data_IF_645625125733
#
_entry.id   IF_645625125733
#
_cell.length_a   1.000
_cell.length_b   1.000
_cell.length_c   1.000
_cell.angle_alpha   90.00
_cell.angle_beta   90.00
_cell.angle_gamma   90.00
#
_symmetry.space_group_name_H-M   'P 1'
#
loop_
_entity.id
_entity.type
_entity.pdbx_description
1 polymer ?
#
# COMPACT_ATOMS: atom_id res chain seq x y z
N UNK A 1 36.67 -34.52 40.60
CA UNK A 1 37.71 -34.66 41.17
C UNK A 1 38.86 -33.57 41.01
N UNK A 2 39.96 -33.53 41.82
CA UNK A 2 40.87 -32.19 42.28
C UNK A 2 41.14 -31.23 41.40
N UNK A 3 41.69 -30.12 41.73
CA UNK A 3 42.78 -29.30 42.43
C UNK A 3 43.57 -28.68 41.35
N UNK A 4 43.87 -27.43 41.56
CA UNK A 4 44.12 -26.82 42.78
C UNK A 4 44.52 -25.18 42.70
N UNK A 5 43.98 -24.09 43.03
CA UNK A 5 45.00 -23.28 42.77
C UNK A 5 45.72 -23.16 44.20
N UNK A 6 47.02 -22.67 44.13
CA UNK A 6 47.68 -22.25 44.97
C UNK A 6 48.52 -21.64 43.88
N UNK A 7 48.55 -19.98 44.08
CA UNK A 7 50.00 -19.49 44.99
C UNK A 7 51.20 -19.04 44.56
N UNK A 8 51.74 -17.73 45.06
CA UNK A 8 53.60 -17.39 45.36
C UNK A 8 54.05 -16.06 44.25
N UNK A 9 54.00 -15.16 44.19
CA UNK A 9 54.54 -14.22 45.22
C UNK A 9 55.22 -13.40 45.11
N UNK A 10 55.44 -11.85 45.69
CA UNK A 10 56.67 -10.89 45.98
C UNK A 10 57.49 -10.53 44.63
N UNK A 11 57.80 -9.43 44.25
CA UNK A 11 57.84 -8.45 45.28
C UNK A 11 58.86 -6.90 44.43
N UNK A 12 58.68 -5.94 44.73
CA UNK A 12 60.07 -5.25 44.04
C UNK A 12 59.28 -3.32 43.47
N UNK A 13 59.79 -2.74 44.63
CA UNK A 13 60.00 -0.99 44.75
C UNK A 13 60.79 -0.30 43.95
N UNK A 14 60.26 0.37 43.52
CA UNK A 14 60.68 1.87 42.92
C UNK A 14 62.25 2.06 42.22
N UNK A 15 61.95 3.20 41.39
CA UNK A 15 62.41 4.65 40.57
C UNK A 15 63.87 4.15 40.21
N UNK A 16 63.87 4.42 38.97
CA UNK A 16 64.95 5.56 38.30
C UNK A 16 64.14 5.94 36.53
N UNK A 17 64.27 7.64 36.42
CA UNK A 17 63.90 8.16 35.16
C UNK A 17 65.05 8.40 35.46
N UNK A 18 66.06 8.13 33.99
CA UNK A 18 66.00 9.60 33.11
C UNK A 18 65.93 9.50 31.82
N UNK A 19 64.91 10.14 31.07
CA UNK A 19 65.09 10.83 29.92
C UNK A 19 66.00 9.99 28.63
N UNK A 20 64.64 9.51 27.62
CA UNK A 20 65.40 9.78 26.36
C UNK A 20 64.10 9.75 25.66
N UNK A 21 64.56 10.72 24.67
CA UNK A 21 63.38 11.13 23.53
C UNK A 21 63.14 10.23 22.26
N UNK A 22 62.43 10.05 22.56
CA UNK A 22 61.99 9.27 20.80
C UNK A 22 60.18 9.67 20.85
N UNK A 23 60.06 10.34 19.85
CA UNK A 23 58.35 11.02 19.94
C UNK A 23 57.11 9.30 19.81
N UNK A 24 56.64 9.76 20.67
CA UNK A 24 54.63 8.78 20.38
C UNK A 24 54.17 9.12 20.00
N UNK A 25 53.89 9.23 18.77
CA UNK A 25 52.66 9.00 17.87
C UNK A 25 51.62 9.05 18.80
N UNK A 26 50.80 10.42 19.34
CA UNK A 26 49.46 10.50 19.62
C UNK A 26 48.84 10.67 17.90
N UNK A 27 48.49 8.78 17.90
CA UNK A 27 47.33 9.18 16.49
C UNK A 27 46.66 7.49 16.97
N UNK A 28 45.71 7.85 18.11
CA UNK A 28 44.27 7.26 18.21
C UNK A 28 43.26 8.11 17.98
N UNK A 29 43.62 8.74 17.20
CA UNK A 29 42.21 10.01 16.42
C UNK A 29 41.97 9.18 14.64
N UNK A 30 42.22 8.54 14.41
CA UNK A 30 42.13 8.23 12.96
C UNK A 30 41.13 6.90 12.75
N UNK A 31 40.30 6.46 13.95
CA UNK A 31 39.93 5.05 13.03
C UNK A 31 37.83 5.39 13.54
N UNK A 32 37.84 6.24 14.44
CA UNK A 32 36.38 6.18 14.69
C UNK A 32 35.87 7.04 13.61
N UNK A 33 36.20 7.80 13.04
CA UNK A 33 35.45 8.35 11.95
C UNK A 33 35.37 7.60 10.90
N UNK A 34 36.08 6.73 10.29
CA UNK A 34 35.61 6.15 9.09
C UNK A 34 34.93 4.70 9.39
N UNK A 35 34.55 4.18 10.68
CA UNK A 35 33.60 2.99 11.18
C UNK A 35 32.05 4.29 11.16
N UNK A 36 32.11 5.39 12.03
CA UNK A 36 31.02 6.48 11.56
C UNK A 36 30.61 6.58 10.41
N UNK A 37 31.18 6.94 9.14
CA UNK A 37 31.21 7.25 8.02
C UNK A 37 30.33 6.12 7.30
N UNK A 38 30.66 4.92 7.88
CA UNK A 38 30.15 3.95 7.39
C UNK A 38 28.61 3.34 7.79
N UNK A 39 29.00 3.27 9.07
CA UNK A 39 27.48 3.35 9.32
C UNK A 39 26.23 4.14 9.21
N UNK A 40 26.73 5.47 8.63
CA UNK A 40 25.83 6.01 7.96
C UNK A 40 25.50 6.29 6.76
N UNK A 41 26.39 6.06 5.89
CA UNK A 41 26.46 5.57 4.50
C UNK A 41 25.15 4.01 4.16
N UNK A 42 25.53 3.04 4.92
CA UNK A 42 24.36 1.82 5.23
C UNK A 42 23.60 2.71 6.08
N UNK A 43 23.13 3.26 6.69
CA UNK A 43 22.13 3.71 7.15
C UNK A 43 21.22 4.75 5.92
N UNK A 44 21.74 5.20 5.12
CA UNK A 44 21.28 6.26 3.94
C UNK A 44 20.74 5.24 2.57
N UNK A 45 21.18 4.01 2.73
CA UNK A 45 21.17 3.09 1.15
C UNK A 45 20.28 2.46 1.93
N UNK A 46 19.61 1.67 3.26
CA UNK A 46 18.69 1.03 3.77
C UNK A 46 17.11 2.19 3.52
N UNK A 47 17.80 3.48 3.92
CA UNK A 47 16.52 4.46 4.11
C UNK A 47 15.94 4.78 2.28
N UNK A 48 17.14 4.91 1.54
CA UNK A 48 16.33 4.86 0.12
C UNK A 48 16.30 4.06 -0.62
N UNK A 49 16.37 2.66 -0.12
CA UNK A 49 15.74 1.41 -0.33
C UNK A 49 14.48 1.30 0.44
N UNK A 50 13.99 1.87 1.42
CA UNK A 50 12.79 1.65 1.84
C UNK A 50 11.53 2.99 1.28
N UNK A 51 12.73 4.20 0.98
CA UNK A 51 11.99 4.97 -0.03
C UNK A 51 11.36 4.67 -1.43
N UNK A 52 12.04 4.10 -2.13
CA UNK A 52 11.91 3.57 -3.38
C UNK A 52 10.80 2.12 -3.44
N UNK A 53 10.46 1.45 -2.72
CA UNK A 53 9.63 0.58 -1.76
C UNK A 53 8.52 1.06 -1.63
N UNK A 54 8.16 2.34 -1.08
CA UNK A 54 7.21 3.22 -1.12
C UNK A 54 6.94 4.11 -2.23
N UNK A 55 7.73 4.68 -2.91
CA UNK A 55 7.56 5.40 -4.09
C UNK A 55 6.81 3.88 -5.01
N UNK A 56 6.66 2.69 -5.19
CA UNK A 56 6.61 1.96 -6.32
C UNK A 56 5.23 1.06 -5.53
N UNK A 57 4.77 1.12 -4.34
CA UNK A 57 3.95 1.06 -3.16
C UNK A 57 2.62 1.92 -3.84
N UNK A 58 2.91 3.47 -4.08
CA UNK A 58 2.06 4.12 -4.26
C UNK A 58 1.83 4.02 -5.31
N UNK A 59 2.99 4.02 -6.58
CA UNK A 59 2.58 4.16 -8.29
C UNK A 59 1.32 2.96 -7.92
N UNK A 60 1.78 1.91 -7.47
CA UNK A 60 0.86 0.86 -7.75
C UNK A 60 -0.74 0.92 -7.58
N UNK A 61 -0.70 1.06 -6.08
CA UNK A 61 -1.94 1.63 -5.31
C UNK A 61 -2.68 2.98 -6.25
N UNK A 62 -1.85 3.64 -6.92
CA UNK A 62 -2.56 4.95 -7.68
C UNK A 62 -2.45 4.36 -9.12
N UNK A 63 -2.33 3.01 -9.49
CA UNK A 63 -2.81 2.73 -10.82
C UNK A 63 -1.52 3.33 -12.25
N UNK A 64 -0.41 3.92 -11.59
CA UNK A 64 0.39 4.58 -12.65
C UNK A 64 1.82 4.11 -12.71
N UNK A 65 1.46 2.64 -12.38
CA UNK A 65 3.10 2.25 -13.02
C UNK A 65 3.92 2.29 -13.82
N UNK A 66 2.47 2.72 -15.03
CA UNK A 66 3.14 3.18 -16.56
C UNK A 66 3.86 4.28 -16.72
N UNK A 67 3.33 5.50 -15.65
CA UNK A 67 4.04 6.73 -16.20
C UNK A 67 5.28 6.67 -15.31
N UNK A 68 5.80 6.05 -14.40
CA UNK A 68 7.19 5.71 -13.93
C UNK A 68 8.51 6.43 -14.75
N UNK A 69 8.57 5.66 -15.92
CA UNK A 69 9.56 6.61 -16.82
C UNK A 69 9.70 7.96 -16.73
N UNK A 70 7.99 8.37 -17.27
CA UNK A 70 8.34 9.95 -17.89
C UNK A 70 8.49 10.73 -16.53
N UNK A 71 7.77 10.62 -14.83
CA UNK A 71 8.26 10.58 -13.80
C UNK A 71 9.95 10.56 -13.62
N UNK A 72 10.70 10.16 -13.68
CA UNK A 72 12.13 10.12 -14.25
C UNK A 72 12.64 10.27 -15.15
N UNK A 73 12.07 10.92 -16.04
CA UNK A 73 12.62 11.94 -17.32
C UNK A 73 13.35 13.05 -17.06
N UNK A 74 12.24 13.79 -16.06
CA UNK A 74 12.41 15.40 -15.68
C UNK A 74 13.78 15.22 -14.63
N UNK A 75 14.11 14.25 -14.25
CA UNK A 75 15.40 13.83 -13.39
C UNK A 75 16.85 13.58 -13.95
N UNK A 76 16.27 13.30 -15.74
CA UNK A 76 17.34 12.40 -16.60
C UNK A 76 17.73 11.48 -16.05
N UNK A 77 17.50 10.22 -15.39
CA UNK A 77 17.35 9.15 -14.69
C UNK A 77 16.57 8.12 -15.67
N UNK A 78 16.85 6.77 -15.59
CA UNK A 78 16.43 5.23 -16.22
C UNK A 78 15.78 4.58 -15.38
N UNK A 79 16.47 4.53 -13.94
CA UNK A 79 16.29 4.05 -12.57
C UNK A 79 16.20 4.58 -11.28
N UNK A 80 15.07 4.45 -10.30
CA UNK A 80 15.17 4.72 -9.49
C UNK A 80 15.92 4.62 -7.88
N UNK A 81 17.36 4.04 -8.39
CA UNK A 81 18.20 3.39 -7.99
C UNK A 81 19.01 4.72 -7.94
N UNK A 82 19.05 5.66 -9.42
CA UNK A 82 20.00 6.55 -9.51
C UNK A 82 19.59 8.17 -8.86
N UNK A 83 18.77 8.00 -8.38
CA UNK A 83 17.60 8.95 -7.28
C UNK A 83 18.60 9.82 -6.52
N UNK A 84 18.86 10.66 -6.16
CA UNK A 84 18.94 11.16 -4.56
C UNK A 84 17.80 10.98 -3.76
N UNK A 85 18.07 10.90 -2.17
CA UNK A 85 16.77 10.98 -1.18
C UNK A 85 15.93 11.69 -1.33
N UNK A 86 16.75 13.13 -1.96
CA UNK A 86 15.39 14.31 -1.67
C UNK A 86 14.58 14.63 -3.05
N UNK A 87 14.93 13.50 -4.13
CA UNK A 87 13.87 13.48 -5.43
C UNK A 87 13.20 12.12 -5.39
N UNK A 88 13.77 11.45 -4.45
CA UNK A 88 12.98 10.21 -4.10
C UNK A 88 11.66 11.09 -3.64
N UNK A 89 12.07 11.85 -2.25
CA UNK A 89 10.93 12.45 -1.28
C UNK A 89 9.99 13.25 -2.01
N UNK A 90 10.34 14.33 -3.35
CA UNK A 90 9.98 14.80 -4.16
C UNK A 90 8.87 13.66 -4.69
N UNK A 91 8.90 12.89 -5.50
CA UNK A 91 8.50 12.01 -6.60
C UNK A 91 7.29 11.15 -5.47
N UNK A 92 7.51 10.98 -4.31
CA UNK A 92 6.29 10.22 -3.01
C UNK A 92 5.36 11.35 -3.03
N UNK A 93 5.50 12.68 -2.83
CA UNK A 93 5.24 13.70 -2.22
C UNK A 93 4.23 14.49 -3.37
N UNK A 94 4.70 14.15 -4.87
CA UNK A 94 3.78 14.31 -5.90
C UNK A 94 2.58 13.68 -6.08
N UNK A 95 3.31 12.06 -6.27
CA UNK A 95 2.31 10.82 -6.50
C UNK A 95 1.29 10.62 -5.03
N UNK A 96 1.77 11.09 -3.79
CA UNK A 96 0.85 11.59 -2.23
C UNK A 96 -0.17 12.59 -2.94
N UNK A 97 0.17 14.01 -3.58
CA UNK A 97 -0.43 15.07 -3.97
C UNK A 97 -1.41 14.50 -5.07
N UNK A 98 -0.84 13.53 -6.06
CA UNK A 98 -2.15 12.99 -6.82
C UNK A 98 -2.82 12.43 -6.52
N UNK A 99 -2.42 11.32 -5.50
CA UNK A 99 -3.58 10.30 -4.97
C UNK A 99 -4.17 11.13 -4.02
N UNK A 100 -3.95 12.45 -3.12
CA UNK A 100 -5.03 13.10 -1.67
C UNK A 100 -5.07 14.59 -1.71
N UNK A 101 -4.80 15.10 -3.03
CA UNK A 101 -4.56 16.23 -3.39
C UNK A 101 -6.21 17.16 -3.06
N UNK A 102 -6.85 16.64 -2.53
CA UNK A 102 -8.20 17.08 -2.24
C UNK A 102 -9.42 16.57 -1.26
N UNK A 103 -8.98 15.37 -0.90
CA UNK A 103 -9.64 14.05 -0.09
C UNK A 103 -8.60 13.60 1.29
N UNK A 104 -9.72 13.97 2.54
CA UNK A 104 -9.66 13.60 3.85
C UNK A 104 -10.62 13.11 4.71
N UNK A 105 -11.83 13.26 3.97
CA UNK A 105 -12.93 12.67 5.25
C UNK A 105 -14.33 12.68 3.99
N UNK A 106 -14.25 13.26 2.71
CA UNK A 106 -15.37 12.82 1.76
C UNK A 106 -15.17 11.62 0.76
N UNK A 107 -13.92 10.63 1.12
CA UNK A 107 -13.52 9.77 0.27
C UNK A 107 -13.53 8.62 1.01
N UNK A 108 -13.93 8.65 2.50
CA UNK A 108 -14.30 7.03 2.87
C UNK A 108 -16.09 6.59 2.74
N UNK A 109 -16.13 7.66 2.93
CA UNK A 109 -17.95 7.80 2.68
C UNK A 109 -18.15 7.20 1.58
N UNK A 110 -17.69 7.70 0.36
CA UNK A 110 -18.00 7.54 -1.56
C UNK A 110 -17.61 6.18 -1.41
N UNK A 111 -16.19 5.50 -0.82
CA UNK A 111 -15.80 4.12 -1.08
C UNK A 111 -16.37 3.21 -0.34
N UNK A 112 -17.03 3.68 0.42
CA UNK A 112 -17.96 2.41 1.42
C UNK A 112 -19.52 2.14 0.53
N UNK A 113 -19.86 3.66 0.30
CA UNK A 113 -21.09 3.69 -0.76
C UNK A 113 -20.94 2.66 -2.07
N UNK A 114 -19.61 2.95 -2.74
CA UNK A 114 -19.53 2.19 -3.90
C UNK A 114 -19.56 0.99 -3.57
N UNK A 115 -18.95 0.62 -2.27
CA UNK A 115 -18.59 -1.04 -1.96
C UNK A 115 -20.02 -1.62 -2.02
N UNK A 116 -20.83 -1.29 -1.18
CA UNK A 116 -22.10 -1.07 -0.69
C UNK A 116 -23.17 -1.29 -2.03
N UNK A 117 -22.92 -0.35 -3.06
CA UNK A 117 -23.86 -0.32 -4.41
C UNK A 117 -23.24 -1.59 -5.53
N UNK A 118 -22.00 -2.38 -5.02
CA UNK A 118 -21.64 -3.23 -5.68
C UNK A 118 -22.00 -4.47 -5.49
N UNK A 119 -21.81 -4.54 -3.96
CA UNK A 119 -22.58 -5.97 -3.34
C UNK A 119 -23.77 -6.29 -3.51
N UNK A 120 -24.77 -4.92 -4.13
CA UNK A 120 -25.92 -5.27 -4.19
C UNK A 120 -26.03 -5.06 -6.21
N UNK A 121 -25.18 -4.93 -6.30
CA UNK A 121 -25.22 -5.23 -7.84
C UNK A 121 -24.77 -6.68 -8.47
N UNK A 122 -23.77 -7.46 -7.20
CA UNK A 122 -23.66 -8.82 -7.59
C UNK A 122 -24.96 -9.72 -7.14
N UNK A 123 -25.52 -8.83 -5.70
CA UNK A 123 -26.84 -9.71 -5.17
C UNK A 123 -27.64 -9.72 -6.52
N UNK A 124 -27.97 -8.99 -7.37
CA UNK A 124 -28.86 -8.80 -8.72
C UNK A 124 -28.86 -10.00 -9.84
N UNK A 125 -27.19 -10.84 -9.56
CA UNK A 125 -26.61 -11.64 -10.59
C UNK A 125 -25.91 -11.18 -12.09
N UNK A 126 -25.39 -9.30 -11.11
CA UNK A 126 -24.18 -8.99 -12.11
C UNK A 126 -22.66 -9.67 -11.96
N UNK A 127 -22.14 -9.95 -12.68
CA UNK A 127 -20.84 -10.27 -12.20
C UNK A 127 -19.80 -8.94 -11.84
N UNK A 128 -19.46 -9.09 -10.92
CA UNK A 128 -18.34 -7.28 -10.38
C UNK A 128 -16.84 -7.56 -10.82
N UNK A 129 -16.90 -9.33 -10.90
CA UNK A 129 -15.32 -9.03 -11.34
C UNK A 129 -14.85 -8.38 -12.61
N UNK A 130 -16.18 -8.42 -13.63
CA UNK A 130 -16.17 -7.59 -14.78
C UNK A 130 -17.19 -6.15 -14.72
N UNK A 131 -15.98 -5.32 -15.10
CA UNK A 131 -16.26 -3.99 -14.82
C UNK A 131 -17.39 -3.61 -16.49
N UNK A 132 -17.26 -4.32 -17.35
CA UNK A 132 -18.22 -3.71 -18.72
C UNK A 132 -19.33 -4.74 -18.40
N UNK A 133 -19.53 -5.47 -17.48
CA UNK A 133 -21.11 -5.77 -17.06
C UNK A 133 -21.64 -4.72 -16.61
N UNK A 134 -20.78 -4.46 -15.19
CA UNK A 134 -21.49 -3.62 -14.10
C UNK A 134 -21.39 -2.25 -14.94
N UNK A 135 -20.50 -1.84 -16.17
CA UNK A 135 -20.61 -0.51 -16.94
C UNK A 135 -22.00 0.09 -17.48
N UNK A 136 -22.20 -1.68 -18.52
CA UNK A 136 -23.33 -1.93 -19.40
C UNK A 136 -24.70 -1.74 -17.95
N UNK A 137 -25.14 -2.20 -17.22
CA UNK A 137 -25.95 -2.27 -16.44
C UNK A 137 -26.38 -0.63 -15.59
N UNK A 138 -24.92 -0.04 -15.11
CA UNK A 138 -24.90 1.27 -15.20
C UNK A 138 -25.70 2.39 -15.80
N UNK A 139 -25.16 2.17 -16.84
CA UNK A 139 -25.30 3.29 -18.22
C UNK A 139 -26.71 2.77 -18.38
N UNK A 140 -27.33 1.82 -17.74
CA UNK A 140 -29.02 1.86 -18.57
C UNK A 140 -29.86 3.18 -17.81
N UNK A 141 -30.45 4.07 -18.41
CA UNK A 141 -31.36 5.33 -17.87
C UNK A 141 -32.07 4.48 -16.65
N UNK A 142 -32.83 3.53 -16.56
CA UNK A 142 -33.54 3.55 -15.60
C UNK A 142 -32.60 2.62 -14.52
N UNK A 143 -31.65 2.59 -14.45
CA UNK A 143 -30.86 2.54 -13.09
C UNK A 143 -29.93 3.86 -13.01
N UNK A 144 -29.45 4.49 -13.87
CA UNK A 144 -28.41 5.50 -13.39
C UNK A 144 -28.20 6.44 -14.60
N UNK A 145 -27.26 5.85 -15.54
CA UNK A 145 -27.46 6.45 -16.34
C UNK A 145 -26.15 6.30 -16.68
N UNK A 146 -25.22 6.75 -15.50
CA UNK A 146 -24.04 7.47 -15.35
C UNK A 146 -23.07 6.26 -15.03
N UNK A 147 -21.68 6.14 -15.00
CA UNK A 147 -20.56 5.14 -14.46
C UNK A 147 -20.36 5.39 -12.75
N UNK A 148 -20.14 4.16 -12.24
CA UNK A 148 -20.00 4.22 -11.07
C UNK A 148 -19.23 4.91 -9.92
N UNK A 149 -18.11 5.61 -11.12
CA UNK A 149 -16.86 6.38 -10.46
C UNK A 149 -17.32 8.21 -10.71
N UNK A 150 -18.54 8.34 -11.53
CA UNK A 150 -18.96 9.64 -11.50
C UNK A 150 -19.72 9.92 -10.44
N UNK A 151 -20.29 9.16 -9.81
CA UNK A 151 -21.44 9.54 -8.68
C UNK A 151 -20.30 10.16 -6.99
N UNK A 152 -21.27 10.88 -6.85
CA UNK A 152 -20.79 11.78 -5.66
C UNK A 152 -21.58 10.87 -4.56
N UNK A 153 -21.04 10.95 -3.62
CA UNK A 153 -21.81 10.62 -2.38
C UNK A 153 -23.28 10.91 -2.50
N UNK A 154 -24.09 11.84 -2.77
CA UNK A 154 -25.51 11.77 -2.84
C UNK A 154 -26.47 10.77 -4.28
N UNK A 155 -25.30 10.97 -4.95
CA UNK A 155 -25.74 10.06 -6.06
C UNK A 155 -25.61 8.84 -5.83
N UNK A 156 -24.50 8.18 -5.31
CA UNK A 156 -24.52 7.10 -4.52
C UNK A 156 -25.29 6.67 -3.55
N UNK A 157 -25.82 7.28 -2.30
CA UNK A 157 -26.99 7.29 -1.86
C UNK A 157 -28.63 6.70 -2.58
N UNK A 158 -28.52 7.86 -3.57
CA UNK A 158 -30.01 7.50 -4.23
C UNK A 158 -29.74 6.06 -5.29
N UNK A 159 -28.46 6.53 -6.17
CA UNK A 159 -28.39 4.78 -6.33
C UNK A 159 -28.75 3.62 -5.94
N UNK A 160 -28.17 3.46 -4.07
CA UNK A 160 -27.94 2.82 -3.49
C UNK A 160 -29.70 2.16 -3.20
N UNK A 161 -30.49 3.32 -2.85
CA UNK A 161 -31.88 2.97 -2.91
C UNK A 161 -32.91 2.01 -4.05
N UNK A 162 -32.20 2.60 -4.97
CA UNK A 162 -32.95 2.02 -7.05
C UNK A 162 -32.61 0.92 -6.58
N UNK A 163 -31.31 0.39 -6.59
CA UNK A 163 -30.10 -1.35 -6.06
C UNK A 163 -31.07 -2.10 -5.79
N UNK A 164 -31.69 -1.30 -4.87
CA UNK A 164 -32.87 -2.97 -3.62
C UNK A 164 -33.79 -2.38 -4.16
N UNK A 165 -34.71 -1.70 -4.49
CA UNK A 165 -35.79 -1.55 -5.03
C UNK A 165 -35.72 -2.90 -6.62
N UNK A 166 -34.80 -2.62 -7.72
CA UNK A 166 -34.11 -3.70 -8.64
C UNK A 166 -33.93 -4.85 -8.07
N UNK A 167 -33.34 -5.20 -6.93
CA UNK A 167 -33.12 -6.26 -6.66
C UNK A 167 -34.20 -7.27 -5.80
N UNK A 168 -34.71 -6.53 -4.90
CA UNK A 168 -36.13 -7.07 -4.55
C UNK A 168 -37.10 -7.46 -5.39
N UNK A 169 -37.74 -6.70 -6.73
CA UNK A 169 -38.39 -7.26 -7.54
C UNK A 169 -37.96 -8.19 -8.64
N UNK A 170 -36.17 -8.09 -8.51
CA UNK A 170 -35.42 -9.55 -9.49
C UNK A 170 -35.82 -11.29 -8.44
N UNK A 171 -35.80 -10.55 -7.31
CA UNK A 171 -36.02 -11.80 -6.18
C UNK A 171 -37.19 -11.97 -6.45
N UNK A 172 -38.40 -11.03 -5.69
CA UNK A 172 -40.10 -11.52 -6.47
C UNK A 172 -40.07 -12.18 -7.28
N UNK A 173 -39.53 -11.83 -8.50
CA UNK A 173 -39.80 -12.94 -9.97
C UNK A 173 -39.26 -13.85 -10.10
N UNK A 174 -37.73 -14.18 -9.19
CA UNK A 174 -37.00 -15.54 -9.05
C UNK A 174 -38.31 -16.63 -8.06
N UNK A 175 -38.92 -15.74 -6.90
CA UNK A 175 -39.71 -16.57 -6.06
C UNK A 175 -41.05 -17.36 -7.03
N UNK A 176 -41.73 -16.49 -7.39
CA UNK A 176 -42.84 -16.61 -8.40
C UNK A 176 -42.40 -17.42 -9.44
N UNK A 177 -41.52 -17.21 -10.30
CA UNK A 177 -41.18 -18.59 -11.25
C UNK A 177 -40.96 -20.20 -10.78
N UNK A 178 -40.39 -19.98 -9.52
CA UNK A 178 -39.84 -21.10 -8.83
C UNK A 178 -41.27 -21.81 -8.19
N UNK A 179 -41.99 -20.88 -7.58
CA UNK A 179 -43.13 -21.28 -6.87
C UNK A 179 -44.33 -22.02 -8.29
N UNK A 180 -43.85 -21.59 -8.99
CA UNK A 180 -44.70 -21.84 -10.31
C UNK A 180 -44.24 -23.20 -11.11
N UNK A 181 -42.94 -23.09 -11.34
CA UNK A 181 -42.64 -24.63 -11.73
C UNK A 181 -42.16 -25.83 -10.90
N UNK A 182 -42.25 -25.80 -9.46
CA UNK A 182 -42.71 -26.72 -8.50
C UNK A 182 -44.56 -26.39 -8.34
N UNK A 183 -45.30 -26.01 -8.75
CA UNK A 183 -46.98 -26.68 -9.37
C UNK A 183 -47.11 -27.38 -10.05
N UNK A 184 -46.21 -26.61 -11.17
CA UNK A 184 -46.41 -27.62 -12.47
C UNK A 184 -45.65 -28.78 -12.15
N UNK A 185 -44.52 -29.34 -11.71
CA UNK A 185 -43.89 -31.04 -11.32
C UNK A 185 -44.49 -31.59 -10.06
N UNK A 186 -45.25 -30.58 -9.65
CA UNK A 186 -45.95 -31.80 -8.50
C UNK A 186 -47.17 -31.93 -9.59
N UNK A 187 -48.18 -31.41 -10.12
CA UNK A 187 -49.34 -31.81 -11.28
C UNK A 187 -48.59 -32.67 -11.81
N UNK A 188 -47.62 -32.74 -12.58
CA UNK A 188 -47.09 -33.45 -13.54
C UNK A 188 -46.62 -34.92 -12.94
N UNK A 189 -46.05 -35.10 -11.29
CA UNK A 189 -45.98 -36.15 -10.62
C UNK A 189 -47.50 -37.26 -10.42
N UNK A 190 -48.70 -36.55 -10.33
CA UNK A 190 -49.80 -36.49 -9.86
C UNK A 190 -50.65 -37.67 -10.87
N UNK A 191 -50.38 -37.05 -12.49
CA UNK A 191 -50.93 -38.10 -13.65
C UNK A 191 -49.49 -39.25 -13.94
#
# INVERSE_FOLDING_TARGET
MKTGLWNVSWSGKKKTNPERLTGRFDSASGNNNNHLKYNQMKANEENLKQKRKVFHVLLAKSMMLQAKPYMLESYGVESTLDLSESALDELIARVRRIMYGKEEDTDKTVRELRHKCLRIISEIGIDTKDWENVNRFMMNPHVCGRMLYELDEEGLRALRMKLYAIRDEVERRRITSQEAQLKEQRLAALN
#
